data_IF_977422196896
#
_entry.id   IF_977422196896
#
_cell.length_a   1.000
_cell.length_b   1.000
_cell.length_c   1.000
_cell.angle_alpha   90.00
_cell.angle_beta   90.00
_cell.angle_gamma   90.00
#
_symmetry.space_group_name_H-M   'P 1'
#
loop_
_entity.id
_entity.type
_entity.pdbx_description
1 polymer ?
#
# COMPACT_ATOMS: atom_id res chain seq x y z
N UNK A 1 8.45 24.51 6.28
CA UNK A 1 7.66 23.66 5.03
C UNK A 1 7.15 22.26 5.92
N UNK A 2 5.84 22.87 5.94
CA UNK A 2 4.82 21.44 6.91
C UNK A 2 4.78 20.09 5.56
N UNK A 3 4.88 19.32 6.18
CA UNK A 3 4.90 18.10 5.10
C UNK A 3 3.70 17.24 5.28
N UNK A 4 3.02 16.76 4.21
CA UNK A 4 1.50 16.09 3.75
C UNK A 4 1.76 15.04 5.00
N UNK A 5 2.81 14.19 5.50
CA UNK A 5 2.54 12.70 5.86
C UNK A 5 2.42 13.43 7.39
N UNK A 6 2.41 14.49 7.81
CA UNK A 6 2.13 15.12 9.04
C UNK A 6 1.45 15.55 9.41
N UNK A 7 -0.03 16.00 8.12
CA UNK A 7 -0.97 16.50 8.64
C UNK A 7 -2.05 15.95 8.97
N UNK A 8 -3.61 16.69 9.26
CA UNK A 8 -4.59 16.04 10.22
C UNK A 8 -5.34 14.67 9.27
N UNK A 9 -5.35 13.27 9.76
CA UNK A 9 -5.24 12.24 9.40
C UNK A 9 -6.76 11.82 9.34
N UNK A 10 -7.50 11.61 8.27
CA UNK A 10 -8.40 10.76 8.26
C UNK A 10 -8.43 9.01 7.92
N UNK A 11 -9.44 8.44 8.72
CA UNK A 11 -9.41 6.87 8.78
C UNK A 11 -9.88 6.52 7.42
N UNK A 12 -9.65 5.44 7.00
CA UNK A 12 -9.98 5.12 5.24
C UNK A 12 -10.42 3.60 5.45
N UNK A 13 -11.27 3.08 5.09
CA UNK A 13 -11.84 1.57 5.56
C UNK A 13 -11.69 1.05 3.56
N UNK A 14 -10.73 0.05 3.61
CA UNK A 14 -11.13 -0.37 2.20
C UNK A 14 -11.36 -1.92 1.85
N UNK A 15 -12.29 -2.29 1.28
CA UNK A 15 -12.16 -3.80 0.67
C UNK A 15 -12.01 -4.21 -0.33
N UNK A 16 -11.35 -5.37 -0.87
CA UNK A 16 -10.39 -5.33 -1.54
C UNK A 16 -10.14 -7.05 -2.06
N UNK A 17 -9.68 -7.53 -3.15
CA UNK A 17 -9.36 -8.85 -3.56
C UNK A 17 -8.05 -9.21 -2.22
N UNK A 18 -8.29 -10.64 -1.85
CA UNK A 18 -6.66 -10.87 -0.99
C UNK A 18 -5.85 -10.52 -1.47
N UNK A 19 -5.48 -10.59 -2.62
CA UNK A 19 -4.14 -10.82 -3.29
C UNK A 19 -3.72 -9.48 -3.93
N UNK A 20 -4.62 -8.31 -3.87
CA UNK A 20 -4.25 -6.91 -3.20
C UNK A 20 -3.61 -6.37 -2.24
N UNK A 21 -4.70 -7.09 -0.56
CA UNK A 21 -4.06 -7.09 0.45
C UNK A 21 -2.41 -7.67 0.70
N UNK A 22 -2.54 -8.91 0.00
CA UNK A 22 -0.92 -9.47 0.42
C UNK A 22 0.18 -8.36 -0.52
N UNK A 23 -0.04 -8.07 -1.96
CA UNK A 23 0.49 -7.57 -2.62
C UNK A 23 1.05 -6.25 -2.05
N UNK A 24 -0.08 -5.42 -1.08
CA UNK A 24 0.39 -4.49 -0.39
C UNK A 24 1.45 -4.94 0.69
N UNK A 25 1.23 -5.94 1.21
CA UNK A 25 2.42 -6.21 2.35
C UNK A 25 4.06 -6.50 1.59
N UNK A 26 3.67 -7.28 0.50
CA UNK A 26 5.18 -7.49 -0.03
C UNK A 26 5.54 -5.94 -0.51
N UNK A 27 4.69 -4.92 -0.85
CA UNK A 27 5.66 -3.46 -1.40
C UNK A 27 6.13 -2.82 -0.16
N UNK A 28 5.19 -2.85 1.50
CA UNK A 28 5.81 -3.01 1.96
C UNK A 28 7.06 -3.21 2.84
N UNK A 29 6.87 -4.41 2.37
CA UNK A 29 8.74 -5.38 2.13
C UNK A 29 9.74 -4.91 1.70
N UNK A 30 9.82 -4.57 0.15
CA UNK A 30 10.00 -3.96 -0.78
C UNK A 30 10.83 -2.97 -0.32
N UNK A 31 10.05 -2.11 0.18
CA UNK A 31 10.57 -0.18 0.74
C UNK A 31 11.23 -0.89 1.91
N UNK A 32 11.10 -1.41 2.90
CA UNK A 32 11.68 -1.92 3.49
C UNK A 32 13.55 -2.40 3.54
N UNK A 33 13.71 -3.29 1.84
CA UNK A 33 14.49 -4.04 1.54
C UNK A 33 15.52 -2.78 0.97
N UNK A 34 14.81 -1.49 0.75
CA UNK A 34 15.58 -0.03 0.16
C UNK A 34 15.74 0.69 1.44
N UNK A 35 15.63 0.00 2.76
CA UNK A 35 15.90 1.27 4.38
C UNK A 35 15.05 1.57 4.38
N UNK A 36 13.81 1.96 4.05
CA UNK A 36 12.69 3.09 4.25
C UNK A 36 11.80 2.67 5.50
N UNK A 37 11.41 3.23 6.49
CA UNK A 37 10.67 2.53 7.66
C UNK A 37 9.12 2.94 7.13
N UNK A 38 8.76 2.20 6.90
CA UNK A 38 6.80 2.70 6.43
C UNK A 38 6.05 1.85 6.92
N UNK A 39 4.46 2.26 6.64
CA UNK A 39 3.85 1.27 7.06
C UNK A 39 2.69 1.25 5.77
N UNK A 40 1.67 -0.02 5.41
CA UNK A 40 0.31 0.11 4.81
C UNK A 40 0.15 1.09 4.56
N UNK A 41 -0.15 1.90 5.52
CA UNK A 41 -1.46 3.06 5.18
C UNK A 41 -0.42 4.17 4.50
N UNK A 42 0.52 4.61 5.27
CA UNK A 42 1.94 5.21 4.22
C UNK A 42 1.84 5.56 2.86
N UNK A 43 2.29 3.84 2.57
CA UNK A 43 2.33 3.56 1.46
C UNK A 43 1.50 3.85 0.45
N UNK A 44 -0.06 3.21 0.95
CA UNK A 44 -0.98 3.47 0.45
C UNK A 44 -1.24 5.07 0.09
N UNK A 45 -1.40 5.76 0.78
CA UNK A 45 -0.78 7.13 0.83
C UNK A 45 -0.09 7.97 -0.09
N UNK A 46 0.99 7.34 -0.36
CA UNK A 46 2.05 7.56 -1.00
C UNK A 46 1.92 7.04 -2.52
N UNK A 47 1.19 6.34 -3.10
CA UNK A 47 0.55 5.62 -4.01
C UNK A 47 -0.67 6.15 -4.90
N UNK A 48 -1.58 7.00 -3.68
CA UNK A 48 -2.00 8.15 -3.86
C UNK A 48 -1.67 9.26 -4.29
N UNK A 49 -0.66 10.00 -3.92
CA UNK A 49 -0.30 10.64 -4.08
C UNK A 49 0.58 10.89 -5.03
N UNK A 50 1.55 9.60 -5.73
CA UNK A 50 2.12 9.66 -6.61
C UNK A 50 1.50 9.28 -8.34
N UNK A 51 -0.04 8.62 -7.97
CA UNK A 51 -1.35 8.71 -9.17
C UNK A 51 -1.13 10.61 -9.93
N UNK A 52 -1.61 10.01 -11.10
CA UNK A 52 -1.48 11.13 -11.81
C UNK A 52 -3.21 11.72 -12.11
N UNK A 53 -3.34 12.47 -11.61
CA UNK A 53 -5.15 12.92 -11.86
C UNK A 53 -5.83 13.55 -13.52
N UNK A 54 -4.88 12.65 -14.30
CA UNK A 54 -5.63 12.78 -15.82
C UNK A 54 -6.40 11.80 -15.88
N UNK A 55 -7.27 12.20 -16.42
CA UNK A 55 -8.94 11.05 -16.62
C UNK A 55 -8.62 9.64 -17.38
N UNK A 56 -7.88 10.36 -18.77
CA UNK A 56 -7.67 9.20 -19.22
C UNK A 56 -7.13 8.13 -18.89
N UNK A 57 -5.74 8.79 -18.00
CA UNK A 57 -4.68 7.84 -17.65
C UNK A 57 -5.51 7.19 -16.36
N UNK A 58 -6.32 7.71 -15.51
CA UNK A 58 -6.96 7.03 -14.66
C UNK A 58 -8.04 5.92 -15.18
N UNK A 59 -8.98 6.21 -16.78
CA UNK A 59 -9.75 5.72 -17.05
C UNK A 59 -9.03 4.40 -17.17
N UNK A 60 -7.79 4.64 -17.98
CA UNK A 60 -7.03 3.14 -18.25
C UNK A 60 -6.62 2.30 -17.04
N UNK A 61 -5.81 3.07 -16.19
CA UNK A 61 -5.98 1.82 -14.90
C UNK A 61 -6.70 1.34 -14.27
N UNK A 62 -8.01 2.16 -14.66
CA UNK A 62 -9.41 1.21 -14.06
C UNK A 62 -9.73 0.09 -14.98
N UNK A 63 -9.84 0.24 -16.05
CA UNK A 63 -9.82 -0.71 -17.18
C UNK A 63 -8.92 -1.88 -16.95
N UNK A 64 -7.60 -1.78 -16.90
CA UNK A 64 -6.56 -2.33 -16.91
C UNK A 64 -6.77 -3.66 -15.45
N UNK A 65 -7.12 -2.65 -13.93
CA UNK A 65 -7.31 -3.31 -13.48
C UNK A 65 -8.67 -4.15 -13.09
N UNK A 66 -9.54 -3.84 -13.94
CA UNK A 66 -10.95 -4.95 -13.90
C UNK A 66 -10.51 -5.97 -15.18
N UNK A 67 -9.63 -6.15 -15.82
CA UNK A 67 -8.74 -7.34 -16.62
C UNK A 67 -8.00 -8.24 -16.30
N UNK A 68 -7.79 -7.50 -14.99
CA UNK A 68 -6.78 -8.23 -14.05
C UNK A 68 -7.08 -10.54 -14.06
N UNK A 69 -6.53 -11.23 -14.54
CA UNK A 69 -6.69 -12.31 -14.70
C UNK A 69 -6.59 -12.71 -12.73
N UNK A 70 -7.13 -13.66 -12.31
CA UNK A 70 -6.62 -14.20 -11.18
C UNK A 70 -5.33 -14.46 -10.42
N UNK A 71 -5.46 -14.61 -11.44
CA UNK A 71 -3.56 -15.41 -10.58
C UNK A 71 -2.42 -14.59 -11.43
N UNK A 72 -2.77 -13.17 -11.70
CA UNK A 72 -1.86 -11.77 -12.48
C UNK A 72 -0.81 -11.46 -11.29
N UNK A 73 -1.10 -12.11 -10.21
CA UNK A 73 -0.52 -11.67 -8.71
C UNK A 73 0.42 -13.02 -7.85
N UNK A 74 0.38 -13.84 -8.28
CA UNK A 74 0.97 -15.63 -7.69
C UNK A 74 2.31 -15.31 -7.68
N UNK A 75 2.54 -15.07 -8.32
CA UNK A 75 4.47 -14.72 -8.66
C UNK A 75 4.97 -14.11 -7.23
N UNK A 76 4.17 -13.17 -6.79
CA UNK A 76 4.79 -12.18 -5.66
C UNK A 76 4.24 -12.71 -4.41
N UNK A 77 3.78 -13.69 -4.53
CA UNK A 77 3.60 -14.68 -3.27
C UNK A 77 4.71 -15.17 -2.73
N UNK A 78 6.03 -15.46 -3.73
CA UNK A 78 6.59 -16.09 -2.78
C UNK A 78 8.23 -15.25 -3.21
N UNK A 79 7.78 -13.94 -2.55
CA UNK A 79 8.89 -13.05 -2.18
C UNK A 79 9.49 -13.15 -0.91
N UNK A 80 10.38 -14.56 -0.71
CA UNK A 80 11.24 -15.17 0.32
C UNK A 80 12.62 -14.56 0.30
N UNK A 81 12.81 -13.67 -0.84
CA UNK A 81 13.91 -12.51 -0.49
C UNK A 81 13.96 -11.18 -0.14
N UNK A 82 12.64 -11.02 0.37
CA UNK A 82 12.35 -9.62 0.81
C UNK A 82 12.48 -9.67 2.33
N UNK A 83 12.86 -8.82 3.21
CA UNK A 83 12.95 -9.00 4.85
C UNK A 83 11.22 -8.99 5.27
N UNK A 84 11.10 -9.73 6.39
CA UNK A 84 9.73 -9.86 7.31
C UNK A 84 9.62 -8.70 7.95
N UNK A 85 8.60 -8.04 7.76
CA UNK A 85 8.66 -6.41 8.23
C UNK A 85 7.43 -6.76 9.24
N UNK A 86 7.63 -6.89 10.80
CA UNK A 86 6.37 -6.99 11.61
C UNK A 86 6.10 -5.78 11.86
N UNK A 87 4.89 -5.57 11.86
CA UNK A 87 3.81 -4.55 12.36
C UNK A 87 3.95 -3.95 13.44
N UNK A 88 4.35 -2.57 13.94
CA UNK A 88 4.25 -2.40 15.39
C UNK A 88 2.61 -2.73 15.67
N UNK A 89 2.66 -4.07 16.61
CA UNK A 89 0.94 -4.01 16.95
C UNK A 89 0.89 -2.62 17.25
N UNK A 90 -1.15 -3.02 18.24
CA UNK A 90 -1.57 -2.11 17.98
C UNK A 90 -1.49 -1.21 19.48
N UNK A 91 -0.74 0.40 19.32
CA UNK A 91 -0.50 0.90 20.46
C UNK A 91 -1.80 1.37 21.03
N UNK A 92 -2.13 0.56 22.44
CA UNK A 92 -3.22 1.02 23.09
C UNK A 92 -2.98 2.47 23.66
N UNK A 93 -3.85 3.62 22.79
CA UNK A 93 -3.84 4.64 23.54
C UNK A 93 -4.35 4.74 24.79
N UNK A 94 -3.20 5.33 25.66
CA UNK A 94 -3.75 5.50 26.89
C UNK A 94 -4.56 6.86 26.93
N UNK A 95 -5.78 7.08 26.91
CA UNK A 95 -6.57 7.59 27.20
C UNK A 95 -6.40 8.24 28.21
N UNK A 96 -5.99 9.84 28.50
CA UNK A 96 -5.74 10.69 29.62
C UNK A 96 -6.81 11.60 29.55
#
# INVERSE_FOLDING_TARGET
>A
MELLCHQQRHQTSVVWPEDIDRRLNILVRAAAAAGERTSRAELLAALVAAAETDPEVLASLLHNYRRLPADALAEDHDRSDLPVVRSPGPRRATSS
#
